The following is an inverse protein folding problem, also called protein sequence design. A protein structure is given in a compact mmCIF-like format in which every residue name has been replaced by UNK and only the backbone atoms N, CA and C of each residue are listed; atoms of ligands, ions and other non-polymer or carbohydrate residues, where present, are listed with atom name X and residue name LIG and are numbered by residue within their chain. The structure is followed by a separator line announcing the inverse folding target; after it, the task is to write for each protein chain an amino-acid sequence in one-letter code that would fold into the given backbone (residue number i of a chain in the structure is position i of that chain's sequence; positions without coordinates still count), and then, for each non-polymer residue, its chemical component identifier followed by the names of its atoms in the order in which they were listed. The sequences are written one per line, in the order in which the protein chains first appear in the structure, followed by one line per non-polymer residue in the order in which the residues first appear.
data_IF_186889888261
#
_entry.id   IF_186889888261
#
_cell.length_a   1.000
_cell.length_b   1.000
_cell.length_c   1.000
_cell.angle_alpha   90.00
_cell.angle_beta   90.00
_cell.angle_gamma   90.00
#
_symmetry.space_group_name_H-M   'P 1'
#
loop_
_entity.id
_entity.type
_entity.pdbx_description
1 polymer ?
#
# COMPACT_ATOMS: atom_id res chain seq x y z
N UNK A 1 -29.09 13.99 1.34
CA UNK A 1 -28.49 13.03 2.46
C UNK A 1 -28.37 13.40 3.89
N UNK A 2 -28.65 12.23 4.96
CA UNK A 2 -28.31 12.87 6.20
C UNK A 2 -26.96 13.03 6.38
N UNK A 3 -26.66 14.48 7.11
CA UNK A 3 -24.87 14.57 7.14
C UNK A 3 -24.66 13.93 8.31
N UNK A 4 -23.52 13.10 8.24
CA UNK A 4 -23.00 11.96 9.14
C UNK A 4 -22.26 13.04 9.95
N UNK A 5 -23.06 12.96 11.06
CA UNK A 5 -22.32 13.68 12.51
C UNK A 5 -20.80 13.28 12.29
N UNK A 6 -19.77 14.14 12.22
CA UNK A 6 -18.02 13.46 12.00
C UNK A 6 -17.89 12.43 13.26
N UNK A 7 -17.44 11.46 13.26
CA UNK A 7 -17.07 10.81 14.20
C UNK A 7 -15.05 11.09 14.57
N UNK A 8 -15.41 11.43 15.77
CA UNK A 8 -13.52 11.90 15.70
C UNK A 8 -12.79 10.77 15.91
N UNK A 9 -11.42 10.93 15.20
CA UNK A 9 -10.53 9.74 15.27
C UNK A 9 -10.60 9.32 16.54
N UNK A 10 -10.32 9.59 17.63
CA UNK A 10 -9.79 8.90 19.08
C UNK A 10 -11.26 8.36 19.47
N UNK A 11 -12.84 8.75 19.42
CA UNK A 11 -13.27 7.74 19.15
C UNK A 11 -13.63 6.43 18.65
N UNK A 12 -13.04 6.45 17.55
CA UNK A 12 -13.24 5.34 16.63
C UNK A 12 -12.25 4.15 17.01
N UNK A 13 -11.19 4.38 17.86
CA UNK A 13 -10.30 3.79 18.25
C UNK A 13 -10.43 4.20 19.83
N UNK A 14 -11.28 4.15 20.63
CA UNK A 14 -11.96 4.41 21.52
C UNK A 14 -10.69 4.30 22.83
N UNK A 15 -9.88 5.59 22.11
CA UNK A 15 -9.21 6.81 22.96
C UNK A 15 -10.05 7.59 24.04
N UNK A 16 -10.23 7.07 25.60
CA UNK A 16 -11.36 7.29 26.03
C UNK A 16 -10.33 8.79 26.79
N UNK A 17 -10.58 9.49 26.92
CA UNK A 17 -9.96 11.13 27.88
C UNK A 17 -9.87 10.79 29.15
N UNK A 18 -8.77 9.51 29.24
CA UNK A 18 -8.17 9.52 30.79
C UNK A 18 -6.71 9.94 30.72
N UNK A 19 -6.56 10.90 31.99
CA UNK A 19 -5.48 11.46 32.37
C UNK A 19 -4.04 10.31 32.57
N UNK A 20 -3.16 10.45 31.29
CA UNK A 20 -2.08 9.74 31.38
C UNK A 20 -1.76 9.70 29.73
N UNK A 21 -0.89 8.22 29.39
CA UNK A 21 -1.12 8.24 28.15
C UNK A 21 -2.04 7.65 27.75
N UNK A 22 -2.96 7.52 27.23
CA UNK A 22 -4.14 6.86 27.05
C UNK A 22 -3.75 5.40 25.68
N UNK A 23 -4.25 4.55 26.29
CA UNK A 23 -3.87 3.54 25.18
C UNK A 23 -5.58 3.19 24.33
N UNK A 24 -5.16 2.73 23.22
CA UNK A 24 -6.60 2.21 22.91
C UNK A 24 -7.46 1.36 23.98
N UNK A 25 -8.61 1.47 23.88
CA UNK A 25 -9.73 0.00 24.70
C UNK A 25 -10.15 -0.65 23.78
N UNK A 26 -9.77 -0.67 22.76
CA UNK A 26 -10.29 -2.25 21.71
C UNK A 26 -9.11 -2.64 21.12
N UNK A 27 -8.71 -4.03 21.39
CA UNK A 27 -7.52 -4.74 21.17
C UNK A 27 -7.19 -4.69 19.90
N UNK A 28 -6.46 -3.32 19.74
CA UNK A 28 -5.58 -2.89 18.24
C UNK A 28 -4.26 -2.18 18.74
N UNK A 29 -3.36 -3.04 18.16
CA UNK A 29 -1.92 -2.38 18.29
C UNK A 29 -2.05 -1.05 18.59
N UNK A 30 -1.78 -0.19 19.36
CA UNK A 30 -1.17 1.29 19.91
C UNK A 30 -0.35 1.48 18.77
N UNK A 31 0.23 0.73 17.81
CA UNK A 31 1.30 1.44 17.39
C UNK A 31 0.65 1.36 15.71
N UNK A 32 0.07 0.40 15.70
CA UNK A 32 -0.92 0.10 14.24
C UNK A 32 -2.23 1.36 14.35
N UNK A 33 -2.29 2.41 15.48
CA UNK A 33 -3.37 3.41 15.35
C UNK A 33 -2.56 4.30 15.00
N UNK A 34 -1.13 4.70 15.92
CA UNK A 34 -0.17 5.60 15.73
C UNK A 34 -0.28 5.43 13.55
N UNK A 35 -0.12 4.67 13.42
CA UNK A 35 0.30 4.57 11.39
C UNK A 35 -0.79 5.15 11.36
N UNK A 36 -2.30 4.60 11.51
CA UNK A 36 -3.13 5.27 10.86
C UNK A 36 -3.21 7.08 10.88
N UNK A 37 -3.03 7.53 12.21
CA UNK A 37 -3.39 8.71 12.79
C UNK A 37 -2.22 9.61 11.63
N UNK A 38 -1.25 9.08 11.23
CA UNK A 38 -0.10 10.26 10.14
C UNK A 38 -0.94 10.10 8.48
N UNK A 39 -1.62 8.39 8.33
CA UNK A 39 -1.91 8.22 7.25
C UNK A 39 -3.48 8.95 6.78
N UNK A 40 -4.21 8.72 7.79
CA UNK A 40 -5.56 9.84 7.85
C UNK A 40 -5.93 11.23 8.36
N UNK A 41 -4.40 12.16 8.62
CA UNK A 41 -4.15 13.33 8.60
C UNK A 41 -5.11 14.03 7.59
N UNK A 42 -5.97 14.64 8.10
CA UNK A 42 -6.65 15.85 6.60
C UNK A 42 -5.97 16.64 6.10
N UNK A 43 -4.81 17.32 6.46
CA UNK A 43 -3.77 17.93 5.33
C UNK A 43 -2.61 17.32 4.70
N UNK A 44 -3.30 16.68 3.66
CA UNK A 44 -2.63 15.49 2.50
C UNK A 44 -0.76 16.13 2.73
N UNK A 45 -0.67 17.21 2.97
CA UNK A 45 0.67 18.01 3.13
C UNK A 45 1.82 17.28 4.37
N UNK A 46 0.47 16.78 4.93
CA UNK A 46 0.78 16.45 6.26
C UNK A 46 1.24 14.76 6.31
N UNK A 47 1.17 14.35 5.32
CA UNK A 47 0.64 12.62 4.94
C UNK A 47 1.35 12.19 4.87
N UNK A 48 2.21 11.36 5.75
CA UNK A 48 3.81 10.68 5.08
C UNK A 48 4.01 10.05 3.69
N UNK A 49 5.26 10.24 3.29
CA UNK A 49 5.34 9.16 2.03
C UNK A 49 4.61 7.91 2.31
N UNK A 50 4.82 6.96 0.67
CA UNK A 50 5.12 5.54 0.72
C UNK A 50 5.87 4.92 1.81
N UNK A 51 7.60 5.75 1.09
CA UNK A 51 8.47 4.85 2.16
C UNK A 51 8.57 5.64 3.38
N UNK A 52 8.40 6.72 3.78
CA UNK A 52 7.69 6.99 5.40
C UNK A 52 7.43 5.81 6.06
N UNK A 53 6.06 5.95 4.99
CA UNK A 53 4.89 4.66 5.93
C UNK A 53 5.67 3.18 6.03
N UNK A 54 6.52 2.55 5.01
CA UNK A 54 6.68 1.20 5.18
C UNK A 54 8.05 1.31 6.02
N UNK A 55 8.90 2.23 6.87
CA UNK A 55 9.53 2.27 7.72
C UNK A 55 8.93 2.70 8.84
N UNK A 56 7.74 2.64 9.01
CA UNK A 56 7.04 2.25 10.86
C UNK A 56 7.13 1.59 11.25
N UNK A 57 7.24 1.48 12.33
CA UNK A 57 7.80 0.32 13.90
C UNK A 57 6.56 -0.37 13.67
N UNK A 58 5.27 0.02 13.15
CA UNK A 58 4.36 -0.79 12.84
C UNK A 58 4.35 -2.23 11.69
N UNK A 59 5.41 -2.19 10.43
CA UNK A 59 5.59 -2.73 9.14
C UNK A 59 7.28 -3.43 9.35
N UNK A 60 7.74 -3.03 10.33
CA UNK A 60 9.25 -3.79 10.76
C UNK A 60 9.15 -5.15 10.32
N UNK A 61 8.18 -6.14 10.58
CA UNK A 61 8.46 -7.55 10.48
C UNK A 61 7.86 -7.57 9.26
N UNK A 62 7.52 -7.30 8.25
CA UNK A 62 7.44 -7.04 6.36
C UNK A 62 8.26 -5.84 5.51
N UNK A 63 8.76 -4.97 6.15
CA UNK A 63 9.85 -3.87 5.65
C UNK A 63 11.03 -4.86 5.04
N UNK A 64 11.29 -4.45 3.89
CA UNK A 64 12.23 -5.20 2.93
C UNK A 64 13.03 -4.63 2.30
N UNK A 65 13.90 -3.23 2.22
CA UNK A 65 14.20 -2.46 1.50
C UNK A 65 14.64 -2.51 0.09
N UNK A 66 15.20 -4.62 -0.23
CA UNK A 66 16.17 -5.10 -1.38
C UNK A 66 14.33 -5.46 -2.23
N UNK A 67 13.33 -5.86 -1.69
CA UNK A 67 12.21 -6.24 -2.20
C UNK A 67 10.92 -4.99 -2.69
N UNK A 68 11.24 -3.66 -2.14
CA UNK A 68 10.90 -2.84 -2.13
C UNK A 68 11.37 -1.74 -3.17
N UNK A 69 11.47 -2.45 -5.01
CA UNK A 69 11.95 -1.44 -5.68
C UNK A 69 11.16 -0.19 -6.30
N UNK A 70 12.00 1.14 -6.27
CA UNK A 70 11.41 2.24 -6.77
C UNK A 70 11.65 2.17 -7.95
N UNK A 71 10.62 2.90 -9.09
CA UNK A 71 10.56 3.41 -10.39
C UNK A 71 11.05 4.57 -10.38
N UNK A 72 12.07 4.64 -11.30
CA UNK A 72 12.63 5.91 -11.74
C UNK A 72 11.68 6.99 -11.86
N UNK A 73 11.35 8.38 -12.85
CA UNK A 73 10.26 9.66 -13.26
C UNK A 73 9.85 8.61 -14.41
N UNK A 74 8.74 8.17 -13.98
CA UNK A 74 7.84 8.01 -15.27
C UNK A 74 7.21 8.99 -15.32
N UNK A 75 7.76 9.57 -17.00
CA UNK A 75 7.44 10.37 -17.64
C UNK A 75 6.52 10.31 -19.00
N UNK A 76 5.44 10.32 -19.13
CA UNK A 76 4.33 9.69 -19.80
C UNK A 76 4.45 11.51 -20.71
N UNK A 77 4.54 11.08 -22.08
CA UNK A 77 4.91 12.40 -22.92
C UNK A 77 3.43 12.75 -23.45
N UNK A 78 2.69 11.94 -23.39
CA UNK A 78 1.36 12.67 -23.80
C UNK A 78 0.85 12.88 -22.64
N UNK A 79 0.48 12.94 -21.38
CA UNK A 79 -0.04 13.12 -20.19
C UNK A 79 -0.79 14.51 -20.25
N UNK A 80 -0.26 15.45 -20.81
CA UNK A 80 -1.05 16.82 -20.67
C UNK A 80 -1.27 17.14 -22.31
N UNK A 81 -1.24 16.22 -23.08
CA UNK A 81 -1.26 16.22 -24.56
C UNK A 81 -3.29 16.48 -25.27
N UNK A 82 -3.45 17.37 -25.75
CA UNK A 82 -4.77 17.41 -26.72
C UNK A 82 -4.81 17.10 -28.13
N UNK A 83 -4.61 15.87 -28.28
CA UNK A 83 -4.70 14.87 -29.35
C UNK A 83 -6.13 14.67 -29.60
N UNK A 84 -6.28 14.36 -31.46
CA UNK A 84 -7.91 13.59 -31.55
C UNK A 84 -7.87 11.87 -31.66
N UNK A 85 -8.93 11.74 -31.86
CA UNK A 85 -9.13 10.43 -31.58
C UNK A 85 -8.16 9.46 -32.33
N UNK A 86 -7.61 9.86 -33.59
CA UNK A 86 -7.62 9.41 -34.58
C UNK A 86 -5.65 9.07 -34.10
N UNK A 87 -5.48 9.96 -33.38
CA UNK A 87 -4.00 10.24 -33.05
C UNK A 87 -3.64 9.72 -31.95
N UNK A 88 -4.91 9.70 -30.86
CA UNK A 88 -5.09 8.08 -29.86
C UNK A 88 -5.07 7.08 -29.81
N UNK A 89 -5.97 6.47 -31.45
CA UNK A 89 -5.83 5.34 -31.46
C UNK A 89 -4.71 4.77 -31.67
N UNK A 90 -3.56 5.52 -32.72
CA UNK A 90 -2.41 5.23 -33.17
C UNK A 90 -1.32 4.82 -32.08
N UNK A 91 -1.26 6.07 -31.21
CA UNK A 91 -0.54 5.25 -29.70
C UNK A 91 -1.20 4.28 -29.26
N UNK A 92 -1.88 4.13 -29.09
CA UNK A 92 -2.35 3.22 -28.34
C UNK A 92 -2.03 1.64 -29.30
N UNK A 93 -2.37 1.61 -30.82
CA UNK A 93 -1.81 1.00 -31.40
C UNK A 93 -0.67 0.40 -31.35
N UNK A 94 -0.03 1.47 -31.37
CA UNK A 94 1.79 1.36 -31.51
C UNK A 94 2.12 0.85 -30.17
N UNK A 95 2.07 0.97 -29.04
CA UNK A 95 2.14 0.70 -27.43
C UNK A 95 1.69 -0.96 -27.60
N UNK A 96 0.92 -1.49 -28.23
CA UNK A 96 0.20 -2.91 -28.24
C UNK A 96 1.37 -3.48 -28.52
N UNK A 97 1.55 -3.12 -29.99
CA UNK A 97 2.59 -3.94 -30.63
C UNK A 97 3.88 -4.23 -30.02
N UNK A 98 4.37 -3.20 -29.15
CA UNK A 98 5.69 -2.91 -28.58
C UNK A 98 5.71 -3.68 -27.41
N UNK A 99 4.61 -4.13 -27.15
CA UNK A 99 4.29 -4.57 -25.31
C UNK A 99 4.92 -6.35 -25.80
N UNK A 100 5.92 -6.65 -24.92
CA UNK A 100 6.38 -7.64 -24.74
C UNK A 100 6.14 -8.70 -23.51
N UNK A 101 6.02 -10.01 -23.69
CA UNK A 101 5.81 -10.10 -22.15
C UNK A 101 6.27 -10.46 -21.30
N UNK A 102 6.10 -10.37 -20.08
CA UNK A 102 7.09 -10.34 -19.39
C UNK A 102 7.85 -12.03 -18.73
N UNK A 103 8.60 -12.09 -18.94
CA UNK A 103 9.55 -13.21 -18.79
C UNK A 103 9.18 -13.57 -17.36
N UNK A 104 8.20 -14.73 -17.05
CA UNK A 104 8.11 -15.55 -15.73
C UNK A 104 9.02 -16.67 -16.09
N UNK A 105 9.84 -15.82 -14.52
CA UNK A 105 11.20 -16.94 -14.39
C UNK A 105 10.34 -18.19 -13.44
N UNK A 106 10.75 -19.36 -14.43
CA UNK A 106 9.95 -21.02 -14.14
C UNK A 106 10.52 -21.29 -12.69
N UNK A 107 11.20 -21.21 -11.73
CA UNK A 107 12.55 -21.56 -10.99
C UNK A 107 11.76 -21.61 -9.26
N UNK A 108 10.71 -20.92 -9.23
CA UNK A 108 10.62 -20.80 -8.15
C UNK A 108 9.44 -21.84 -7.10
N UNK A 109 9.37 -22.85 -7.90
CA UNK A 109 8.20 -23.99 -7.81
C UNK A 109 9.18 -25.09 -7.35
N UNK A 110 10.53 -25.05 -7.09
CA UNK A 110 10.84 -26.65 -6.56
C UNK A 110 10.82 -26.29 -4.73
N UNK A 111 9.87 -25.56 -4.36
CA UNK A 111 10.05 -25.84 -2.67
C UNK A 111 8.92 -26.91 -2.28
N UNK A 112 10.16 -27.90 -1.96
CA UNK A 112 10.23 -29.34 -1.86
C UNK A 112 9.32 -29.72 -0.63
N UNK A 113 7.88 -29.78 -0.97
CA UNK A 113 6.99 -30.49 -0.15
C UNK A 113 7.64 -32.16 0.03
N UNK A 114 8.50 -32.33 0.88
CA UNK A 114 9.11 -33.45 1.53
C UNK A 114 7.21 -33.62 2.42
N UNK A 115 6.54 -34.81 1.96
CA UNK A 115 5.98 -35.79 1.94
C UNK A 115 6.45 -36.62 2.70
N UNK A 116 7.27 -36.45 3.42
CA UNK A 116 7.71 -37.76 4.25
C UNK A 116 6.87 -37.75 5.67
N UNK A 117 6.51 -38.74 6.20
CA UNK A 117 5.76 -39.50 7.16
C UNK A 117 5.40 -38.88 8.87
N UNK A 118 4.19 -38.32 8.61
CA UNK A 118 3.97 -39.25 10.17
C UNK A 118 2.04 -40.04 9.69
N UNK A 119 2.94 -41.20 10.01
CA UNK A 119 1.77 -42.39 10.21
C UNK A 119 1.67 -41.70 11.64
N UNK A 120 0.73 -42.01 11.93
CA UNK A 120 -0.42 -41.71 13.19
C UNK A 120 -1.33 -42.76 13.35
N UNK A 121 -1.17 -43.47 14.16
CA UNK A 121 -2.03 -44.69 14.46
C UNK A 121 -3.41 -44.34 14.84
#
# INVERSE_FOLDING_TARGET
MPRQVGQNFNELFGYKYAAGNPQPTSGISPVGVDLLRHLLTFNHFDRPTAEEALAHPFLTGFHNPEDEPTLDSLVDEHQNACYNVEKWKSIIWELIQRFEEPVVDADDDNDDMDTDSQNIP
#
